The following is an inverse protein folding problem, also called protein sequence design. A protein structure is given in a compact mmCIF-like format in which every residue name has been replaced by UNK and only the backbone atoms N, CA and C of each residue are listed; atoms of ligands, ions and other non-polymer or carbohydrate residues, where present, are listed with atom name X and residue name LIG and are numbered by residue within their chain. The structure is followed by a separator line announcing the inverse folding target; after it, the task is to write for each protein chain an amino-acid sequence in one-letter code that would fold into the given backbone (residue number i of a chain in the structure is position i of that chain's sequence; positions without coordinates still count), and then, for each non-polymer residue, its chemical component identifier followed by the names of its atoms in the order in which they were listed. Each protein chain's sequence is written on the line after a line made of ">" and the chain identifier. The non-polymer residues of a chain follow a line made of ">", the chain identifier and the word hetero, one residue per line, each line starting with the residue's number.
data_IF_457653017398
#
_entry.id   IF_457653017398
#
_cell.length_a   1.000
_cell.length_b   1.000
_cell.length_c   1.000
_cell.angle_alpha   90.00
_cell.angle_beta   90.00
_cell.angle_gamma   90.00
#
_symmetry.space_group_name_H-M   'P 1'
#
loop_
_entity.id
_entity.type
_entity.pdbx_description
1 polymer ?
#
# COMPACT_ATOMS: atom_id res chain seq x y z
N UNK A 1 50.30 -25.73 2.26
CA UNK A 1 49.01 -25.72 1.96
C UNK A 1 48.08 -24.90 1.79
N UNK A 2 48.80 -23.92 0.32
CA UNK A 2 47.67 -22.44 0.21
C UNK A 2 46.31 -22.22 0.45
N UNK A 3 46.25 -21.09 0.93
CA UNK A 3 44.98 -20.51 1.42
C UNK A 3 44.12 -19.78 0.14
N UNK A 4 44.13 -20.41 -1.02
CA UNK A 4 44.20 -19.76 -2.40
C UNK A 4 42.70 -20.32 -2.97
N UNK A 5 41.88 -21.20 -2.56
CA UNK A 5 40.96 -22.10 -3.31
C UNK A 5 39.08 -21.22 -2.93
N UNK A 6 39.46 -20.37 -1.72
CA UNK A 6 38.11 -20.15 -1.01
C UNK A 6 37.71 -18.65 -1.61
N UNK A 7 38.27 -18.43 -3.14
CA UNK A 7 37.95 -16.92 -3.94
C UNK A 7 37.21 -17.33 -5.62
N UNK A 8 36.70 -18.48 -5.22
CA UNK A 8 36.29 -18.76 -6.44
C UNK A 8 34.87 -18.53 -6.71
N UNK A 9 34.20 -18.15 -5.64
CA UNK A 9 32.39 -19.16 -5.52
C UNK A 9 31.62 -17.54 -5.58
N UNK A 10 32.54 -15.91 -4.88
CA UNK A 10 32.54 -15.45 -4.10
C UNK A 10 32.36 -13.97 -5.38
N UNK A 11 32.42 -14.43 -6.71
CA UNK A 11 32.62 -12.98 -7.86
C UNK A 11 31.22 -13.21 -8.66
N UNK A 12 30.65 -14.22 -8.78
CA UNK A 12 29.04 -14.26 -9.58
C UNK A 12 28.14 -13.17 -9.12
N UNK A 13 28.10 -13.29 -7.71
CA UNK A 13 26.64 -12.58 -7.38
C UNK A 13 27.33 -11.08 -7.54
N UNK A 14 28.52 -10.59 -6.93
CA UNK A 14 29.08 -9.10 -7.05
C UNK A 14 28.98 -8.53 -8.37
N UNK A 15 28.05 -9.24 -9.81
CA UNK A 15 28.74 -8.66 -10.79
C UNK A 15 27.18 -8.17 -11.42
N UNK A 16 26.33 -8.98 -10.45
CA UNK A 16 24.45 -8.51 -10.86
C UNK A 16 24.02 -7.44 -9.73
N UNK A 17 24.49 -7.09 -8.78
CA UNK A 17 24.27 -5.84 -8.05
C UNK A 17 24.89 -4.88 -8.30
N UNK A 18 26.00 -4.54 -9.26
CA UNK A 18 26.41 -3.64 -9.97
C UNK A 18 26.09 -3.11 -11.20
N UNK A 19 25.42 -3.88 -12.17
CA UNK A 19 24.46 -3.81 -13.24
C UNK A 19 22.94 -3.21 -12.82
N UNK A 20 22.96 -1.91 -11.99
CA UNK A 20 21.99 -1.37 -12.19
C UNK A 20 21.19 -1.14 -13.62
N UNK A 21 20.81 -2.34 -14.14
CA UNK A 21 19.99 -2.34 -15.20
C UNK A 21 18.34 -2.02 -14.55
N UNK A 22 18.52 -0.57 -14.84
CA UNK A 22 17.30 0.15 -14.37
C UNK A 22 16.65 -0.36 -15.44
N UNK A 23 15.50 -1.22 -15.29
CA UNK A 23 14.40 -1.34 -16.01
C UNK A 23 14.03 0.16 -16.49
N UNK A 24 14.36 0.42 -17.81
CA UNK A 24 13.87 1.69 -18.14
C UNK A 24 11.77 1.75 -18.11
N UNK A 25 11.69 2.65 -17.41
CA UNK A 25 10.05 2.86 -17.01
C UNK A 25 9.73 2.86 -18.40
N UNK A 26 8.72 1.87 -18.57
CA UNK A 26 8.14 1.68 -19.76
C UNK A 26 7.35 3.17 -20.48
N UNK A 27 8.06 4.19 -21.51
CA UNK A 27 7.33 5.48 -21.50
C UNK A 27 6.17 5.78 -21.18
N UNK A 28 5.63 6.60 -20.53
CA UNK A 28 4.31 6.81 -20.19
C UNK A 28 3.25 7.17 -21.73
N UNK A 29 4.37 7.24 -23.34
CA UNK A 29 3.75 6.88 -23.90
C UNK A 29 3.26 5.34 -24.57
N UNK A 30 4.50 4.85 -24.48
CA UNK A 30 3.98 3.42 -24.63
C UNK A 30 3.08 2.57 -23.95
N UNK A 31 3.31 3.34 -22.59
CA UNK A 31 1.90 2.57 -21.30
C UNK A 31 0.82 3.23 -21.72
N UNK A 32 0.46 4.22 -22.47
CA UNK A 32 -1.14 4.65 -23.40
C UNK A 32 -0.90 3.96 -24.40
N UNK A 33 -0.54 3.63 -25.01
CA UNK A 33 -0.49 2.80 -26.11
C UNK A 33 -0.84 1.69 -25.75
N UNK A 34 -0.16 0.76 -25.07
CA UNK A 34 -0.49 -0.62 -24.68
C UNK A 34 -1.97 -0.79 -23.71
N UNK A 35 -2.11 0.32 -23.26
CA UNK A 35 -3.41 0.02 -22.68
C UNK A 35 -4.65 0.19 -23.78
N UNK A 36 -4.32 1.11 -24.56
CA UNK A 36 -5.22 1.55 -25.54
C UNK A 36 -5.51 0.09 -26.60
N UNK A 37 -4.69 -0.32 -26.90
CA UNK A 37 -4.67 -1.86 -27.35
C UNK A 37 -5.36 -2.88 -26.65
N UNK A 38 -5.23 -2.77 -24.92
CA UNK A 38 -5.92 -3.60 -24.36
C UNK A 38 -7.47 -3.89 -24.18
N UNK A 39 -8.54 -2.35 -24.49
CA UNK A 39 -9.43 -2.83 -24.58
C UNK A 39 -10.33 -2.29 -23.46
N UNK A 40 -11.23 -2.39 -23.34
CA UNK A 40 -12.25 -2.47 -22.07
C UNK A 40 -11.82 -4.00 -21.11
N UNK A 41 -11.71 -4.48 -21.76
CA UNK A 41 -10.93 -6.04 -21.11
C UNK A 41 -10.02 -6.16 -20.26
N UNK A 42 -8.85 -5.50 -21.08
CA UNK A 42 -7.89 -5.98 -20.56
C UNK A 42 -6.79 -4.53 -19.67
N UNK A 43 -7.86 -3.41 -19.55
CA UNK A 43 -7.08 -2.48 -18.49
C UNK A 43 -7.79 -2.01 -17.16
N UNK A 44 -7.28 -1.26 -16.28
CA UNK A 44 -7.78 -0.44 -15.38
C UNK A 44 -8.90 0.66 -16.22
N UNK A 45 -10.14 0.64 -15.76
CA UNK A 45 -11.54 1.47 -16.50
C UNK A 45 -10.56 3.03 -16.44
N UNK A 46 -10.93 3.38 -18.02
CA UNK A 46 -10.04 4.14 -18.82
C UNK A 46 -10.83 6.11 -17.85
N UNK A 47 -12.19 5.48 -17.10
CA UNK A 47 -12.87 6.67 -15.88
C UNK A 47 -11.90 6.37 -14.44
N UNK A 48 -11.01 7.24 -14.38
CA UNK A 48 -10.26 7.99 -13.53
C UNK A 48 -11.10 8.92 -13.08
N UNK A 49 -11.91 9.01 -12.27
CA UNK A 49 -13.14 9.38 -11.50
C UNK A 49 -12.17 10.46 -10.38
N UNK A 50 -11.78 11.76 -10.57
CA UNK A 50 -10.43 11.73 -9.69
C UNK A 50 -11.25 12.52 -8.42
N UNK A 51 -12.37 12.37 -8.17
CA UNK A 51 -13.55 13.36 -7.12
C UNK A 51 -14.00 12.11 -6.48
N UNK A 52 -14.24 11.04 -6.77
CA UNK A 52 -14.24 9.50 -6.40
C UNK A 52 -13.70 9.43 -5.54
N UNK A 53 -12.05 9.28 -6.15
CA UNK A 53 -10.72 9.09 -5.77
C UNK A 53 -10.00 9.40 -4.19
N UNK A 54 -10.29 11.06 -4.62
CA UNK A 54 -10.24 11.86 -3.32
C UNK A 54 -10.99 11.59 -2.06
N UNK A 55 -12.40 11.43 -2.53
CA UNK A 55 -13.40 10.85 -1.33
C UNK A 55 -12.53 9.62 -0.74
N UNK A 56 -12.63 8.75 -1.36
CA UNK A 56 -11.66 7.21 -1.05
C UNK A 56 -10.61 7.77 -0.42
N UNK A 57 -9.91 8.62 -0.53
CA UNK A 57 -8.39 8.60 0.67
C UNK A 57 -9.03 9.09 1.85
N UNK A 58 -10.57 10.03 2.13
CA UNK A 58 -11.04 10.25 3.63
C UNK A 58 -11.24 8.80 4.15
N UNK A 59 -11.72 8.37 3.37
CA UNK A 59 -12.36 6.62 3.97
C UNK A 59 -10.97 5.82 4.54
N UNK A 60 -9.86 5.91 3.78
CA UNK A 60 -9.23 5.08 3.86
C UNK A 60 -7.94 5.45 5.05
N UNK A 61 -7.89 7.01 5.02
CA UNK A 61 -7.75 7.39 6.37
C UNK A 61 -8.27 7.39 7.83
N UNK A 62 -9.31 7.03 7.33
CA UNK A 62 -10.33 6.69 8.84
C UNK A 62 -9.98 5.46 9.33
N UNK A 63 -10.01 4.67 7.81
CA UNK A 63 -9.71 3.15 8.19
C UNK A 63 -8.23 3.07 9.01
N UNK A 64 -7.17 3.76 8.49
CA UNK A 64 -6.09 3.67 8.99
C UNK A 64 -5.95 4.11 10.10
N UNK A 65 -6.54 5.41 10.62
CA UNK A 65 -6.85 5.58 12.13
C UNK A 65 -7.39 4.20 13.03
N UNK A 66 -8.86 4.36 12.52
CA UNK A 66 -8.99 2.72 13.12
C UNK A 66 -8.09 1.32 13.42
N UNK A 67 -6.90 0.91 12.57
CA UNK A 67 -6.32 -0.03 12.45
C UNK A 67 -4.68 0.53 13.20
N UNK A 68 -5.04 2.14 13.91
CA UNK A 68 -4.35 1.85 14.69
C UNK A 68 -4.26 1.52 15.88
N UNK A 69 -4.73 0.74 16.10
CA UNK A 69 -5.47 -0.04 17.41
C UNK A 69 -5.19 -1.18 16.99
N UNK A 70 -4.11 -2.14 17.78
CA UNK A 70 -3.91 -3.53 17.41
C UNK A 70 -4.92 -4.39 17.08
N UNK A 71 -5.77 -4.52 18.39
CA UNK A 71 -7.01 -5.43 18.68
C UNK A 71 -7.97 -4.82 17.30
N UNK A 72 -7.87 -4.16 16.93
CA UNK A 72 -8.70 -3.42 15.57
C UNK A 72 -8.05 -4.28 14.24
N UNK A 73 -7.15 -4.09 13.94
CA UNK A 73 -6.36 -4.51 12.99
C UNK A 73 -6.14 -5.97 12.80
N UNK A 74 -5.40 -6.80 13.89
CA UNK A 74 -5.31 -8.17 14.08
C UNK A 74 -6.85 -8.68 14.04
N UNK A 75 -7.55 -7.94 14.05
CA UNK A 75 -9.20 -8.95 14.87
C UNK A 75 -9.22 -9.68 16.28
N UNK A 76 -8.66 -9.72 17.44
CA UNK A 76 -7.93 -10.93 18.15
C UNK A 76 -9.61 -10.98 18.85
N UNK A 77 -10.62 -10.07 18.70
CA UNK A 77 -12.13 -10.29 19.78
C UNK A 77 -12.57 -11.97 19.19
N UNK A 78 -12.94 -12.22 20.26
CA UNK A 78 -13.52 -13.67 19.80
C UNK A 78 -15.02 -13.55 19.49
N UNK A 79 -15.44 -12.84 20.11
CA UNK A 79 -17.02 -12.82 19.63
C UNK A 79 -17.23 -11.50 18.07
N UNK A 80 -17.96 -11.38 17.35
CA UNK A 80 -18.96 -10.41 16.32
C UNK A 80 -19.14 -9.11 17.76
N UNK A 81 -19.95 -9.12 18.46
CA UNK A 81 -19.78 -7.78 19.29
C UNK A 81 -18.61 -7.28 20.00
N UNK A 82 -17.80 -8.10 21.10
CA UNK A 82 -17.02 -7.55 21.48
C UNK A 82 -15.42 -6.64 20.15
N UNK A 83 -15.87 -7.29 18.75
CA UNK A 83 -15.00 -6.78 17.96
C UNK A 83 -15.98 -5.41 17.40
N UNK A 84 -17.14 -5.17 16.98
CA UNK A 84 -18.20 -4.51 16.83
C UNK A 84 -18.04 -3.06 17.94
N UNK A 85 -18.09 -3.65 18.98
CA UNK A 85 -18.04 -2.37 20.22
C UNK A 85 -16.49 -2.26 20.39
N UNK A 86 -15.15 -2.68 19.94
CA UNK A 86 -14.59 -2.00 20.24
C UNK A 86 -14.37 -1.05 18.93
N UNK A 87 -15.10 -1.32 17.99
CA UNK A 87 -14.64 -0.52 16.76
C UNK A 87 -15.49 0.90 16.73
N UNK A 88 -16.97 0.66 17.46
CA UNK A 88 -17.76 1.91 17.93
C UNK A 88 -17.03 2.71 18.99
N UNK A 89 -16.25 2.09 19.77
CA UNK A 89 -15.34 3.16 21.16
C UNK A 89 -14.06 3.40 20.26
N UNK A 90 -13.61 3.17 19.23
CA UNK A 90 -12.27 3.52 18.50
C UNK A 90 -13.27 4.67 17.27
N UNK A 91 -13.82 4.55 17.08
CA UNK A 91 -14.87 5.57 16.57
C UNK A 91 -15.36 6.74 17.11
N UNK A 92 -16.01 6.64 18.13
CA UNK A 92 -16.24 7.98 18.77
C UNK A 92 -15.25 8.61 19.51
N UNK A 93 -13.77 7.62 19.64
CA UNK A 93 -12.59 8.49 19.93
C UNK A 93 -12.02 9.49 19.11
N UNK A 94 -12.13 8.60 17.63
CA UNK A 94 -11.90 10.01 16.44
C UNK A 94 -12.75 10.69 16.46
N UNK A 95 -14.20 10.62 16.62
CA UNK A 95 -14.82 11.63 16.16
C UNK A 95 -14.72 12.72 17.31
N UNK A 96 -14.73 12.50 18.95
CA UNK A 96 -14.61 13.71 19.82
C UNK A 96 -13.08 14.22 19.30
N UNK A 97 -12.23 13.80 19.27
CA UNK A 97 -10.87 14.39 18.69
C UNK A 97 -10.72 15.54 17.76
N UNK A 98 -11.77 14.89 16.95
CA UNK A 98 -12.46 15.76 15.49
C UNK A 98 -12.75 17.39 15.90
N UNK A 99 -14.30 17.02 16.67
CA UNK A 99 -14.40 17.87 17.07
C UNK A 99 -13.95 18.92 17.84
N UNK A 100 -13.14 18.59 18.82
CA UNK A 100 -11.77 19.46 19.64
C UNK A 100 -11.08 20.07 18.99
N UNK A 101 -11.08 19.75 17.96
CA UNK A 101 -9.60 20.11 17.03
C UNK A 101 -10.57 21.04 16.27
N UNK A 102 -11.64 21.34 16.24
CA UNK A 102 -12.57 22.96 15.63
C UNK A 102 -12.85 23.67 16.14
N UNK A 103 -12.41 24.26 17.81
CA UNK A 103 -12.45 24.55 18.57
C UNK A 103 -11.95 25.46 19.15
N UNK A 104 -10.56 25.09 18.41
CA UNK A 104 -9.36 25.87 18.31
C UNK A 104 -9.07 26.46 17.16
#
# INVERSE_FOLDING_TARGET
>A
MAPHLARHLHRHERALTRAGEAVAPLTTKDQAANRKKKGSRGGRPVGHDADLYKERNTVERLINKLKAWRGIATRYDKTPDSYLAGLHLRASMIWIDALLKTTE
#
